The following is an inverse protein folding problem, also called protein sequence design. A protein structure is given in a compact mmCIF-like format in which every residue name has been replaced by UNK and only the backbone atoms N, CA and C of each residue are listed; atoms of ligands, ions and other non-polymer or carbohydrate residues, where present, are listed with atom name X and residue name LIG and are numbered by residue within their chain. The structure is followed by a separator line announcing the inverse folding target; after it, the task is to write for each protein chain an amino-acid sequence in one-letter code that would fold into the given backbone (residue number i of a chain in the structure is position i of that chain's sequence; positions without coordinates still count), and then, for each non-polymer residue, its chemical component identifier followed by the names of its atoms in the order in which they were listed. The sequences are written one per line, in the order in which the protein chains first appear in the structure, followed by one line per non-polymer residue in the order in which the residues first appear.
data_IF_525262872556
#
_entry.id   IF_525262872556
#
_cell.length_a   1.000
_cell.length_b   1.000
_cell.length_c   1.000
_cell.angle_alpha   90.00
_cell.angle_beta   90.00
_cell.angle_gamma   90.00
#
_symmetry.space_group_name_H-M   'P 1'
#
loop_
_entity.id
_entity.type
_entity.pdbx_description
1 polymer ?
#
# COMPACT_ATOMS: atom_id res chain seq x y z
N UNK A 1 11.47 14.59 15.23
CA UNK A 1 12.43 15.71 15.42
C UNK A 1 12.37 16.33 16.77
N UNK A 2 13.47 16.84 17.53
CA UNK A 2 13.34 17.37 19.01
C UNK A 2 12.81 19.04 19.11
N UNK A 3 12.32 18.87 20.46
CA UNK A 3 11.74 20.37 20.39
C UNK A 3 12.89 21.40 21.55
N UNK A 4 14.20 20.29 22.15
CA UNK A 4 15.03 20.73 22.68
C UNK A 4 15.43 22.27 21.91
N UNK A 5 15.06 23.50 22.65
CA UNK A 5 15.59 24.88 22.14
C UNK A 5 17.31 25.50 22.50
N UNK A 6 17.72 25.79 20.94
CA UNK A 6 19.10 25.80 20.59
C UNK A 6 19.49 24.74 19.41
N UNK A 7 18.66 23.66 19.35
CA UNK A 7 18.90 22.73 18.02
C UNK A 7 18.06 23.52 16.92
N UNK A 8 19.85 23.53 15.55
CA UNK A 8 19.68 24.17 14.79
C UNK A 8 20.62 23.41 13.59
N UNK A 9 20.15 23.21 12.22
CA UNK A 9 20.58 22.91 10.89
C UNK A 9 21.89 23.72 10.77
N UNK A 10 23.10 23.32 10.75
CA UNK A 10 24.46 23.78 10.41
C UNK A 10 25.56 23.15 9.27
N UNK A 11 26.23 24.08 8.70
CA UNK A 11 27.29 23.31 7.96
C UNK A 11 28.17 22.18 9.09
N UNK A 12 29.14 21.28 8.56
CA UNK A 12 29.64 20.83 9.17
C UNK A 12 30.89 22.11 9.12
N UNK A 13 31.41 22.01 10.23
CA UNK A 13 32.63 23.05 10.38
C UNK A 13 34.22 22.72 9.81
N UNK A 14 34.86 23.16 9.11
CA UNK A 14 35.69 22.76 8.00
C UNK A 14 35.71 21.88 7.15
N UNK A 15 34.51 21.46 6.55
CA UNK A 15 34.00 21.07 5.90
C UNK A 15 34.37 21.85 4.29
N UNK A 16 35.47 21.47 3.66
CA UNK A 16 35.19 22.52 2.29
C UNK A 16 34.44 21.78 0.99
N UNK A 17 33.41 22.66 1.24
CA UNK A 17 32.08 22.56 -0.04
C UNK A 17 32.57 22.91 -1.25
N UNK A 18 32.25 22.62 -2.51
CA UNK A 18 32.47 23.34 -3.88
C UNK A 18 31.41 23.16 -4.71
N UNK A 19 30.93 24.27 -5.04
CA UNK A 19 29.54 24.84 -6.14
C UNK A 19 30.34 25.15 -7.25
N UNK A 20 29.86 24.44 -8.32
CA UNK A 20 29.96 25.12 -9.94
C UNK A 20 28.63 25.14 -10.41
N UNK A 21 28.54 26.35 -10.75
CA UNK A 21 26.71 26.98 -11.74
C UNK A 21 27.65 27.03 -12.88
N UNK A 22 26.81 26.01 -13.85
CA UNK A 22 27.34 25.72 -15.18
C UNK A 22 26.02 26.59 -15.81
N UNK A 23 24.42 26.79 -15.33
CA UNK A 23 23.56 27.40 -15.99
C UNK A 23 22.80 27.97 -15.42
N UNK A 24 21.54 28.90 -15.28
CA UNK A 24 20.70 29.64 -14.55
C UNK A 24 19.27 28.12 -14.75
N UNK A 25 18.48 28.57 -13.76
CA UNK A 25 17.04 28.35 -13.71
C UNK A 25 16.42 29.77 -14.10
N UNK A 26 15.16 29.62 -15.02
CA UNK A 26 15.00 30.52 -15.96
C UNK A 26 13.38 30.29 -15.63
N UNK A 27 12.72 31.39 -15.88
CA UNK A 27 11.22 31.45 -15.96
C UNK A 27 10.79 30.67 -16.89
N UNK A 28 11.06 30.59 -18.29
CA UNK A 28 11.27 29.50 -19.43
C UNK A 28 11.26 27.75 -18.49
N UNK A 29 12.05 27.81 -17.50
CA UNK A 29 12.60 26.26 -17.29
C UNK A 29 11.14 25.73 -16.74
N UNK A 30 11.14 24.41 -17.38
CA UNK A 30 10.02 23.52 -17.11
C UNK A 30 9.86 22.63 -15.97
N UNK A 31 10.82 22.03 -15.96
CA UNK A 31 11.54 20.61 -14.94
C UNK A 31 13.01 20.73 -14.44
N UNK A 32 12.67 20.91 -13.23
CA UNK A 32 14.52 20.80 -12.46
C UNK A 32 14.23 19.89 -11.57
N UNK A 33 14.84 19.06 -11.92
CA UNK A 33 15.42 17.89 -11.11
C UNK A 33 17.05 18.14 -10.28
N UNK A 34 16.90 17.33 -9.26
CA UNK A 34 18.12 17.21 -8.17
C UNK A 34 18.34 15.44 -7.88
N UNK A 35 19.59 15.22 -8.28
CA UNK A 35 20.36 14.36 -7.84
C UNK A 35 21.50 14.52 -6.75
N UNK A 36 20.94 13.69 -5.34
CA UNK A 36 21.50 14.13 -4.22
C UNK A 36 22.18 12.57 -3.94
N UNK A 37 23.63 12.39 -3.44
CA UNK A 37 24.31 11.29 -3.22
C UNK A 37 24.79 11.01 -2.03
N UNK A 38 24.32 10.54 -0.53
CA UNK A 38 24.78 10.99 0.43
C UNK A 38 26.12 9.79 0.40
N UNK A 39 27.28 10.66 0.55
CA UNK A 39 28.92 10.08 0.07
C UNK A 39 29.02 9.56 2.31
N UNK A 40 28.88 10.38 3.37
CA UNK A 40 28.98 9.94 5.02
C UNK A 40 27.94 10.32 5.54
N UNK A 41 27.62 9.63 6.23
CA UNK A 41 26.77 9.87 7.31
C UNK A 41 27.44 9.45 8.94
N UNK A 42 27.87 10.36 9.49
CA UNK A 42 28.47 10.20 11.25
C UNK A 42 27.87 11.13 12.26
N UNK A 43 28.82 10.72 13.13
CA UNK A 43 28.33 11.41 14.00
C UNK A 43 29.96 11.80 14.82
N UNK A 44 30.11 13.59 15.50
CA UNK A 44 31.31 13.50 16.20
C UNK A 44 30.82 15.16 16.80
N UNK A 45 30.13 15.63 17.99
CA UNK A 45 29.50 14.16 18.79
C UNK A 45 28.14 14.14 18.42
N UNK A 46 27.82 15.62 17.18
CA UNK A 46 26.56 15.74 17.22
C UNK A 46 26.36 15.10 15.26
N UNK A 47 25.13 14.75 14.81
CA UNK A 47 24.73 13.96 14.01
C UNK A 47 25.43 15.11 12.32
N UNK A 48 26.01 14.28 11.83
CA UNK A 48 26.29 15.16 10.49
C UNK A 48 25.85 14.13 8.98
N UNK A 49 25.67 14.71 7.93
CA UNK A 49 25.60 13.94 6.72
C UNK A 49 26.59 15.26 5.38
N UNK A 50 27.34 14.27 4.71
CA UNK A 50 27.66 15.13 3.68
C UNK A 50 27.19 14.35 2.77
N UNK A 51 27.42 14.83 1.55
CA UNK A 51 26.48 14.59 0.36
C UNK A 51 27.11 15.71 -0.80
N UNK A 52 27.02 14.97 -2.27
CA UNK A 52 27.34 15.72 -3.61
C UNK A 52 25.40 15.73 -4.22
N UNK A 53 25.94 17.11 -4.71
CA UNK A 53 24.08 17.39 -5.51
C UNK A 53 24.60 18.09 -6.95
N UNK A 54 23.63 16.87 -7.64
CA UNK A 54 23.58 17.44 -9.29
C UNK A 54 22.46 18.25 -9.34
N UNK A 55 22.35 19.18 -9.89
CA UNK A 55 21.14 20.24 -10.15
C UNK A 55 20.95 19.94 -11.68
N UNK A 56 19.70 20.20 -12.42
CA UNK A 56 18.93 19.79 -13.57
C UNK A 56 18.47 20.56 -13.65
N UNK A 57 18.23 21.37 -15.01
CA UNK A 57 17.32 22.35 -15.93
C UNK A 57 17.25 21.89 -17.14
N UNK A 58 15.47 21.17 -17.07
CA UNK A 58 15.27 20.77 -18.77
C UNK A 58 15.89 19.57 -19.04
N UNK A 59 16.36 18.27 -18.18
CA UNK A 59 17.92 17.34 -18.39
C UNK A 59 19.25 17.96 -18.38
N UNK A 60 19.67 18.92 -18.53
CA UNK A 60 20.95 20.06 -18.79
C UNK A 60 21.38 19.83 -17.30
N UNK A 61 22.63 19.32 -16.85
CA UNK A 61 23.56 19.71 -15.72
C UNK A 61 23.44 21.53 -14.98
N UNK A 62 23.05 21.76 -14.43
CA UNK A 62 23.29 23.08 -14.05
C UNK A 62 23.72 23.82 -13.32
N UNK A 63 24.27 22.89 -11.83
CA UNK A 63 25.01 22.95 -11.17
C UNK A 63 25.28 21.72 -10.26
N UNK A 64 26.61 21.51 -9.89
CA UNK A 64 27.26 20.88 -9.00
C UNK A 64 27.83 21.35 -8.13
N UNK A 65 26.98 20.43 -6.91
CA UNK A 65 27.85 20.84 -5.37
C UNK A 65 28.11 19.78 -4.99
N UNK A 66 29.80 19.73 -4.95
CA UNK A 66 30.68 18.49 -4.16
C UNK A 66 30.98 18.68 -2.57
N UNK A 67 30.46 18.12 -1.87
CA UNK A 67 31.08 17.75 -0.63
C UNK A 67 29.98 19.02 0.47
N UNK A 68 28.76 19.17 0.13
CA UNK A 68 27.66 19.67 0.57
C UNK A 68 27.25 18.88 2.21
N UNK A 69 27.41 19.55 3.33
CA UNK A 69 27.26 18.91 4.34
C UNK A 69 26.32 19.51 5.51
N UNK A 70 25.49 18.93 6.05
CA UNK A 70 24.71 18.93 7.20
C UNK A 70 24.84 19.02 8.67
N UNK A 71 25.05 19.70 9.54
CA UNK A 71 25.21 19.07 11.00
C UNK A 71 24.09 19.52 11.79
N UNK A 72 23.33 18.61 12.54
CA UNK A 72 22.17 19.20 13.45
C UNK A 72 23.13 19.49 14.43
N UNK A 73 23.22 20.65 15.16
CA UNK A 73 24.18 21.27 16.53
C UNK A 73 22.95 20.98 17.48
N UNK A 74 23.95 21.01 18.76
CA UNK A 74 22.97 21.31 19.82
C UNK A 74 22.22 19.66 20.28
N UNK A 75 22.06 18.82 19.96
CA UNK A 75 22.04 17.19 20.17
C UNK A 75 22.95 16.27 20.03
N UNK A 76 23.26 15.68 20.52
CA UNK A 76 23.91 14.17 20.37
C UNK A 76 23.76 12.86 20.26
N UNK A 77 24.50 11.75 19.97
CA UNK A 77 23.91 10.40 18.90
C UNK A 77 22.94 10.17 20.32
N UNK A 78 23.11 10.25 21.60
CA UNK A 78 22.69 9.37 22.89
C UNK A 78 21.25 9.66 22.92
N UNK A 79 21.21 11.29 23.21
CA UNK A 79 19.92 12.17 23.29
C UNK A 79 19.43 11.75 21.96
N UNK A 80 19.41 11.60 20.75
CA UNK A 80 18.43 11.05 19.75
C UNK A 80 18.30 9.98 19.86
N UNK A 81 18.99 8.64 20.13
CA UNK A 81 18.45 7.71 20.54
C UNK A 81 17.65 7.43 22.02
N UNK A 82 17.75 8.61 22.83
CA UNK A 82 17.18 8.82 23.75
C UNK A 82 15.97 8.86 23.63
N UNK A 83 15.64 9.73 22.89
CA UNK A 83 14.63 10.56 22.23
C UNK A 83 13.89 9.70 21.17
N UNK A 84 14.36 8.78 20.49
CA UNK A 84 13.42 7.65 19.35
C UNK A 84 13.17 6.62 20.67
N UNK A 85 14.00 5.90 21.62
CA UNK A 85 13.11 5.29 22.61
C UNK A 85 12.82 5.81 23.87
N UNK A 86 12.42 6.89 24.02
CA UNK A 86 10.99 7.79 24.38
C UNK A 86 10.04 8.14 23.56
N UNK A 87 10.23 8.20 22.29
CA UNK A 87 9.11 7.89 21.29
C UNK A 87 8.43 6.79 21.36
N UNK A 88 9.36 5.78 21.07
CA UNK A 88 8.88 4.18 21.16
C UNK A 88 7.85 3.65 22.71
N UNK A 89 8.32 4.55 23.47
CA UNK A 89 7.70 4.50 25.06
C UNK A 89 6.62 5.67 25.30
N UNK A 90 6.34 6.70 24.48
CA UNK A 90 5.82 7.75 24.86
C UNK A 90 4.29 7.24 24.36
N UNK A 91 3.08 7.55 25.48
CA UNK A 91 1.89 7.35 25.03
C UNK A 91 1.78 8.70 24.38
N UNK A 92 1.39 8.05 23.18
CA UNK A 92 1.32 9.62 21.90
C UNK A 92 0.41 11.05 23.19
N UNK A 93 1.39 12.00 23.21
CA UNK A 93 0.65 13.42 23.96
C UNK A 93 -0.06 13.77 22.53
N UNK A 94 -1.72 13.95 22.95
CA UNK A 94 -2.46 14.40 22.53
C UNK A 94 -2.27 15.26 21.57
N UNK A 95 -2.97 15.19 20.51
CA UNK A 95 -3.75 16.05 19.65
C UNK A 95 -4.89 14.94 19.39
N UNK A 96 -5.37 14.21 20.48
CA UNK A 96 -6.79 13.38 20.58
C UNK A 96 -7.67 14.19 20.75
N UNK A 97 -8.96 14.35 19.83
CA UNK A 97 -9.80 14.84 20.70
C UNK A 97 -10.49 13.60 21.62
N UNK A 98 -11.53 13.87 23.04
CA UNK A 98 -12.04 12.98 23.35
C UNK A 98 -12.29 11.61 23.06
N UNK A 99 -11.99 10.86 23.93
CA UNK A 99 -12.52 9.37 23.89
C UNK A 99 -13.33 9.00 22.98
N UNK A 100 -13.43 7.91 22.01
CA UNK A 100 -13.86 8.07 20.39
C UNK A 100 -15.11 7.79 20.61
N UNK A 101 -15.83 8.69 20.56
CA UNK A 101 -17.09 8.56 20.60
C UNK A 101 -17.71 7.31 19.45
N UNK A 102 -18.65 6.75 20.00
CA UNK A 102 -18.98 5.23 19.45
C UNK A 102 -18.57 4.85 18.28
N UNK A 103 -18.02 4.32 17.51
CA UNK A 103 -17.47 4.18 15.99
C UNK A 103 -18.87 4.10 14.98
N UNK A 104 -18.54 5.31 13.97
CA UNK A 104 -19.49 5.25 13.40
C UNK A 104 -20.75 4.10 12.48
N UNK A 105 -19.42 3.08 11.99
CA UNK A 105 -19.29 1.60 12.26
C UNK A 105 -18.52 1.06 13.09
N UNK A 106 -18.99 -0.17 13.76
CA UNK A 106 -18.32 -0.88 14.20
C UNK A 106 -17.47 -2.35 13.64
N UNK A 107 -16.84 -3.03 14.36
CA UNK A 107 -16.74 -4.68 13.46
C UNK A 107 -17.55 -5.15 13.26
N UNK A 108 -18.83 -5.53 14.08
CA UNK A 108 -19.92 -6.14 13.81
C UNK A 108 -20.89 -6.02 12.69
N UNK A 109 -20.78 -3.79 12.09
CA UNK A 109 -21.57 -3.50 10.96
C UNK A 109 -20.04 -3.59 9.41
N UNK A 110 -19.02 -4.04 10.02
CA UNK A 110 -18.22 -4.81 9.03
C UNK A 110 -18.36 -5.81 8.51
N UNK A 111 -18.76 -6.99 9.41
CA UNK A 111 -18.85 -8.24 8.95
C UNK A 111 -20.35 -8.24 8.75
N UNK A 112 -21.46 -7.36 8.90
CA UNK A 112 -22.49 -7.62 8.03
C UNK A 112 -22.69 -7.11 6.89
N UNK A 113 -21.97 -6.22 6.22
CA UNK A 113 -21.41 -5.86 4.62
C UNK A 113 -20.68 -6.97 4.32
N UNK A 114 -19.31 -7.64 4.82
CA UNK A 114 -18.40 -8.08 4.67
C UNK A 114 -19.26 -9.73 3.94
N UNK A 115 -19.46 -10.39 5.26
CA UNK A 115 -19.87 -11.85 4.69
C UNK A 115 -21.79 -11.80 5.21
N UNK A 116 -22.37 -10.87 5.76
CA UNK A 116 -23.58 -10.95 6.39
C UNK A 116 -24.78 -10.18 5.44
N UNK A 117 -26.03 -9.76 6.30
CA UNK A 117 -26.65 -8.45 5.83
C UNK A 117 -26.29 -7.42 5.69
N UNK A 118 -26.60 -6.66 4.20
CA UNK A 118 -26.05 -5.44 4.35
C UNK A 118 -26.44 -4.15 4.35
N UNK A 119 -27.96 -4.61 4.87
CA UNK A 119 -28.86 -3.59 5.03
C UNK A 119 -28.87 -3.81 6.98
N UNK A 120 -28.13 -4.57 7.51
CA UNK A 120 -27.62 -4.37 8.90
C UNK A 120 -26.25 -2.93 9.45
N UNK A 121 -25.80 -3.57 8.39
CA UNK A 121 -25.09 -2.16 8.28
C UNK A 121 -24.90 -0.67 7.72
N UNK A 122 -25.92 -1.16 6.40
CA UNK A 122 -26.41 0.56 5.74
C UNK A 122 -27.84 1.02 5.49
N UNK A 123 -28.40 0.20 6.29
CA UNK A 123 -29.93 0.61 6.43
C UNK A 123 -30.84 -0.16 5.85
N UNK A 124 -31.80 0.63 5.42
CA UNK A 124 -32.83 0.04 4.49
C UNK A 124 -33.09 0.08 3.19
N UNK A 125 -32.11 0.98 2.45
CA UNK A 125 -31.79 1.01 0.90
C UNK A 125 -30.99 -0.40 0.44
N UNK A 126 -30.68 -0.71 1.59
CA UNK A 126 -29.74 -2.02 1.16
C UNK A 126 -30.58 -3.04 1.63
N UNK A 127 -31.69 -3.39 2.25
CA UNK A 127 -32.50 -4.85 2.23
C UNK A 127 -32.56 -5.45 0.89
N UNK A 128 -32.72 -4.96 0.06
CA UNK A 128 -32.37 -5.39 -1.75
C UNK A 128 -31.61 -6.27 -1.88
N UNK A 129 -30.46 -6.10 -1.16
CA UNK A 129 -28.98 -7.08 -1.24
C UNK A 129 -29.14 -7.97 -0.24
N UNK A 130 -30.06 -8.37 0.74
CA UNK A 130 -30.34 -9.40 1.69
C UNK A 130 -30.47 -10.22 1.18
N UNK A 131 -31.29 -10.66 0.08
CA UNK A 131 -32.05 -11.73 -0.42
C UNK A 131 -32.29 -11.73 -2.37
N UNK A 132 -32.35 -10.48 -2.44
CA UNK A 132 -33.11 -10.56 -4.31
C UNK A 132 -31.82 -9.87 -4.90
N UNK A 133 -30.88 -9.28 -4.93
CA UNK A 133 -29.74 -8.62 -5.71
C UNK A 133 -28.73 -9.16 -5.28
N UNK A 134 -27.77 -9.15 -5.90
CA UNK A 134 -25.81 -9.25 -5.29
C UNK A 134 -25.24 -8.11 -5.21
N UNK A 135 -24.73 -7.63 -4.39
CA UNK A 135 -23.72 -6.93 -4.45
C UNK A 135 -22.50 -7.05 -4.22
N UNK A 136 -21.46 -6.63 -4.46
CA UNK A 136 -19.55 -6.81 -4.29
C UNK A 136 -19.59 -6.46 -2.61
N UNK A 137 -19.12 -7.41 -2.04
CA UNK A 137 -18.47 -7.44 -0.91
C UNK A 137 -17.29 -7.05 -0.16
N UNK A 138 -17.02 -6.75 0.85
CA UNK A 138 -15.48 -6.81 1.16
C UNK A 138 -15.43 -8.09 1.45
N UNK A 139 -14.14 -8.76 1.86
CA UNK A 139 -13.42 -9.81 1.96
C UNK A 139 -14.23 -10.26 3.54
N UNK A 140 -14.44 -11.13 3.59
CA UNK A 140 -14.63 -12.10 5.16
C UNK A 140 -13.21 -12.07 5.60
N UNK A 141 -13.09 -12.77 7.16
CA UNK A 141 -11.58 -13.18 7.51
C UNK A 141 -11.74 -14.54 6.90
N UNK A 142 -10.74 -14.74 6.84
CA UNK A 142 -9.17 -14.27 7.73
C UNK A 142 -8.39 -13.35 6.73
N UNK A 143 -9.43 -12.11 6.18
CA UNK A 143 -8.56 -11.43 4.74
C UNK A 143 -9.53 -9.91 5.17
N UNK A 144 -9.94 -10.18 6.22
CA UNK A 144 -10.75 -8.54 6.45
C UNK A 144 -10.19 -8.06 7.15
N UNK A 145 -9.61 -6.65 7.01
CA UNK A 145 -8.63 -5.90 7.27
C UNK A 145 -9.31 -4.11 7.95
N UNK A 146 -10.62 -4.69 7.98
CA UNK A 146 -11.68 -2.83 8.88
C UNK A 146 -11.98 -3.86 9.79
N UNK A 147 -11.38 -3.16 11.42
CA UNK A 147 -11.97 -3.23 12.21
C UNK A 147 -12.91 -2.40 12.61
N UNK A 148 -13.20 -1.02 11.90
CA UNK A 148 -14.22 0.10 12.62
C UNK A 148 -13.87 1.33 11.24
N UNK A 149 -15.33 2.14 10.80
CA UNK A 149 -15.17 3.33 10.45
C UNK A 149 -15.51 4.65 11.48
N UNK A 150 -14.47 5.28 12.10
CA UNK A 150 -14.85 6.22 12.67
C UNK A 150 -15.09 7.77 12.35
N UNK A 151 -15.35 7.48 11.03
CA UNK A 151 -15.89 9.05 10.31
C UNK A 151 -15.80 8.52 9.02
N UNK A 152 -16.42 9.60 8.82
CA UNK A 152 -17.24 9.74 6.90
C UNK A 152 -17.89 10.99 6.76
N UNK A 153 -16.87 11.53 6.03
CA UNK A 153 -17.65 13.23 5.69
C UNK A 153 -18.75 12.95 4.96
N UNK A 154 -18.69 12.15 3.49
CA UNK A 154 -19.96 12.38 2.81
C UNK A 154 -21.00 11.80 3.67
N UNK A 155 -22.14 12.05 2.83
CA UNK A 155 -23.74 11.84 3.29
C UNK A 155 -23.57 10.30 2.55
N UNK A 156 -24.70 9.46 3.39
CA UNK A 156 -24.67 7.98 2.90
C UNK A 156 -25.71 8.17 1.45
N UNK A 157 -25.44 7.13 0.88
CA UNK A 157 -26.36 6.78 -0.45
C UNK A 157 -25.91 8.23 -1.27
N UNK A 158 -25.13 9.10 -0.95
CA UNK A 158 -25.03 10.45 -1.98
C UNK A 158 -23.46 9.63 -2.80
N UNK A 159 -23.27 9.67 -4.06
CA UNK A 159 -22.75 9.25 -4.99
C UNK A 159 -21.76 10.41 -5.39
N UNK A 160 -21.04 10.92 -4.93
CA UNK A 160 -20.04 12.33 -5.53
C UNK A 160 -18.42 12.27 -4.68
N UNK A 161 -17.77 12.92 -5.70
CA UNK A 161 -16.23 13.34 -5.64
C UNK A 161 -15.74 13.83 -3.91
N UNK A 162 -15.26 14.25 -2.82
CA UNK A 162 -14.46 14.48 -2.22
C UNK A 162 -15.16 14.04 -1.19
N UNK A 163 -14.93 14.46 0.15
CA UNK A 163 -14.80 13.88 1.74
C UNK A 163 -14.11 12.74 1.71
N UNK A 164 -13.65 12.92 2.92
CA UNK A 164 -12.49 11.51 3.79
C UNK A 164 -13.22 11.06 4.20
N UNK A 165 -13.27 9.25 4.29
CA UNK A 165 -13.68 8.54 4.90
C UNK A 165 -12.59 8.15 6.43
N UNK A 166 -12.49 7.39 7.22
CA UNK A 166 -11.22 7.21 8.37
C UNK A 166 -12.30 5.88 9.06
N UNK A 167 -11.05 4.59 8.31
CA UNK A 167 -11.43 3.34 8.99
C UNK A 167 -10.19 3.57 9.81
N UNK A 168 -10.11 2.43 10.91
CA UNK A 168 -8.80 1.78 11.41
C UNK A 168 -9.02 0.18 11.42
N UNK A 169 -7.94 -0.43 11.81
CA UNK A 169 -7.57 -1.79 11.40
C UNK A 169 -6.58 -1.71 12.56
N UNK A 170 -6.67 -2.98 14.03
CA UNK A 170 -5.91 -3.45 14.87
C UNK A 170 -5.13 -4.08 14.81
N UNK A 171 -3.73 -4.17 14.39
CA UNK A 171 -2.63 -5.23 13.98
C UNK A 171 -2.74 -6.37 15.23
N UNK A 172 -3.21 -7.40 15.40
CA UNK A 172 -2.87 -8.25 16.03
C UNK A 172 -1.14 -8.96 16.34
N UNK A 173 -0.83 -8.98 17.14
CA UNK A 173 0.59 -9.29 17.47
C UNK A 173 1.32 -10.72 16.80
N UNK A 174 -0.29 -11.59 16.43
CA UNK A 174 0.32 -12.77 16.19
C UNK A 174 -0.66 -13.56 15.16
N UNK A 175 -0.66 -12.37 14.62
CA UNK A 175 -1.60 -12.78 12.96
C UNK A 175 -1.23 -12.88 11.99
N UNK A 176 -2.03 -13.79 11.46
CA UNK A 176 -1.59 -15.19 10.25
C UNK A 176 -0.33 -14.69 8.93
N UNK A 177 -0.67 -14.01 8.86
CA UNK A 177 0.40 -13.16 7.89
C UNK A 177 2.01 -13.11 7.63
N UNK A 178 1.93 -12.53 9.17
CA UNK A 178 3.28 -12.55 9.08
C UNK A 178 4.21 -13.82 9.63
N UNK A 179 3.32 -14.89 10.09
CA UNK A 179 4.03 -16.07 10.60
C UNK A 179 4.18 -16.55 8.68
N UNK A 180 3.14 -16.68 8.17
CA UNK A 180 3.26 -17.09 6.69
C UNK A 180 4.03 -16.28 5.87
N UNK A 181 3.91 -14.65 6.09
CA UNK A 181 5.10 -14.38 5.08
C UNK A 181 6.48 -14.56 5.43
N UNK A 182 6.80 -14.65 6.85
CA UNK A 182 8.49 -15.28 7.24
C UNK A 182 9.60 -13.98 7.00
N UNK A 183 9.02 -12.93 6.42
CA UNK A 183 9.81 -11.74 6.49
C UNK A 183 10.26 -10.66 7.62
N UNK A 184 8.80 -11.14 8.31
CA UNK A 184 8.66 -10.28 9.71
C UNK A 184 8.17 -8.70 9.43
N UNK A 185 7.51 -8.16 7.81
CA UNK A 185 7.12 -7.31 8.02
C UNK A 185 5.53 -7.84 7.70
N UNK A 186 5.02 -6.91 7.05
CA UNK A 186 3.20 -7.83 6.22
C UNK A 186 3.36 -7.68 5.17
N UNK A 187 3.08 -8.67 4.43
CA UNK A 187 2.87 -9.05 3.71
C UNK A 187 2.32 -8.03 2.31
N UNK A 188 2.87 -7.61 1.25
CA UNK A 188 2.34 -6.52 -0.01
C UNK A 188 0.90 -6.76 -0.20
N UNK A 189 0.66 -7.97 -0.87
CA UNK A 189 -0.68 -8.19 -0.81
C UNK A 189 -1.58 -7.75 0.21
N UNK A 190 -1.65 -7.71 1.75
CA UNK A 190 -1.90 -7.45 3.02
C UNK A 190 -2.39 -6.05 3.07
N UNK A 191 -0.93 -5.32 3.22
CA UNK A 191 -0.88 -3.97 2.87
C UNK A 191 -1.68 -3.10 1.90
N UNK A 192 -1.71 -3.75 0.14
CA UNK A 192 -2.47 -3.50 -0.10
C UNK A 192 -4.42 -3.69 -0.18
N UNK A 193 -4.49 -4.55 -0.04
CA UNK A 193 -6.19 -5.17 0.78
C UNK A 193 -6.50 -4.22 1.86
N UNK A 194 -5.79 -3.66 2.83
CA UNK A 194 -5.99 -2.58 3.89
C UNK A 194 -6.20 -1.19 3.51
N UNK A 195 -5.20 -1.30 2.21
CA UNK A 195 -6.00 0.53 2.08
C UNK A 195 -6.56 0.12 0.96
N UNK A 196 -7.26 -0.82 -0.07
CA UNK A 196 -8.56 -1.04 -0.56
C UNK A 196 -9.63 -1.55 -0.23
N UNK A 197 -9.71 -1.90 0.78
CA UNK A 197 -10.85 -2.14 1.49
C UNK A 197 -11.72 -0.79 2.17
N UNK A 198 -11.53 -0.15 2.64
CA UNK A 198 -12.03 1.14 2.81
C UNK A 198 -12.65 2.20 1.63
N UNK A 199 -11.86 2.19 0.72
CA UNK A 199 -12.28 2.47 -0.88
C UNK A 199 -14.13 1.52 -1.44
N UNK A 200 -13.75 0.04 -1.25
CA UNK A 200 -15.05 -0.56 -1.24
C UNK A 200 -15.66 -0.57 -0.30
N UNK A 201 -16.00 -0.33 0.56
CA UNK A 201 -16.57 0.09 1.73
C UNK A 201 -17.14 1.54 1.38
N UNK A 202 -16.68 2.53 1.15
CA UNK A 202 -16.95 3.57 0.66
C UNK A 202 -17.61 3.94 -0.45
N UNK A 203 -17.22 3.04 -1.45
CA UNK A 203 -18.91 3.17 -3.13
C UNK A 203 -19.86 2.37 -2.76
N UNK A 204 -19.86 1.23 -1.67
CA UNK A 204 -20.95 1.10 -0.41
C UNK A 204 -21.85 1.65 0.01
N UNK A 205 -21.38 2.83 1.37
CA UNK A 205 -21.61 3.79 1.36
C UNK A 205 -21.99 4.61 0.60
N UNK A 206 -21.61 5.06 -0.02
CA UNK A 206 -22.20 6.17 -1.03
C UNK A 206 -23.68 5.40 -2.13
N UNK A 207 -23.40 4.44 -2.03
CA UNK A 207 -24.48 3.95 -2.56
C UNK A 207 -24.52 3.62 -4.05
N UNK A 208 -23.39 3.70 -4.86
CA UNK A 208 -22.65 2.75 -6.13
C UNK A 208 -23.40 1.78 -6.68
N UNK A 209 -23.80 0.66 -5.91
CA UNK A 209 -24.63 -0.33 -6.57
C UNK A 209 -25.85 0.34 -6.56
N UNK A 210 -26.66 0.70 -6.09
CA UNK A 210 -28.10 1.55 -6.30
C UNK A 210 -28.32 2.42 -7.10
N UNK A 211 -27.41 2.52 -7.80
CA UNK A 211 -27.38 3.40 -8.82
C UNK A 211 -28.35 2.60 -10.24
N UNK A 212 -27.86 1.00 -10.03
CA UNK A 212 -28.51 0.31 -11.21
C UNK A 212 -29.20 -0.81 -10.32
N UNK A 213 -30.32 -1.15 -11.61
CA UNK A 213 -31.08 -2.37 -10.93
C UNK A 213 -30.59 -3.29 -11.31
N UNK A 214 -28.98 -3.60 -11.78
CA UNK A 214 -29.02 -4.73 -12.47
C UNK A 214 -27.78 -5.58 -11.32
N UNK A 215 -27.40 -6.53 -11.36
CA UNK A 215 -26.13 -6.98 -10.12
C UNK A 215 -24.98 -6.25 -11.25
N UNK A 216 -24.10 -5.55 -10.13
CA UNK A 216 -22.64 -5.25 -10.36
C UNK A 216 -21.79 -6.01 -9.66
N UNK A 217 -20.63 -6.18 -11.06
CA UNK A 217 -19.42 -6.59 -10.57
C UNK A 217 -18.62 -5.22 -10.01
N UNK A 218 -17.68 -5.22 -8.64
CA UNK A 218 -16.85 -4.09 -8.32
C UNK A 218 -15.32 -5.03 -8.48
N UNK A 219 -14.55 -4.70 -9.34
CA UNK A 219 -12.98 -4.91 -9.62
C UNK A 219 -11.83 -3.64 -9.67
N UNK A 220 -11.41 -3.69 -8.97
CA UNK A 220 -9.82 -2.36 -9.33
C UNK A 220 -9.44 -2.70 -10.66
N UNK A 221 -9.20 -1.28 -11.13
CA UNK A 221 -8.71 -1.34 -12.77
C UNK A 221 -7.29 -0.78 -11.93
N UNK A 222 -6.73 -0.40 -11.05
CA UNK A 222 -5.43 -0.20 -11.29
C UNK A 222 -4.79 0.78 -10.08
N UNK A 223 -4.00 1.66 -10.61
CA UNK A 223 -3.68 2.69 -9.48
C UNK A 223 -1.48 3.02 -9.46
N UNK A 224 -1.37 4.24 -8.59
CA UNK A 224 -0.02 4.23 -8.32
C UNK A 224 -0.11 4.73 -6.70
N UNK A 225 0.91 4.02 -6.16
CA UNK A 225 1.26 3.96 -4.88
C UNK A 225 2.65 4.07 -4.47
N UNK A 226 2.84 4.76 -3.12
CA UNK A 226 4.39 4.76 -2.81
C UNK A 226 4.36 3.95 -1.19
N UNK A 227 5.31 3.36 -1.17
CA UNK A 227 5.17 2.50 0.33
C UNK A 227 6.36 3.27 0.88
N UNK A 228 6.05 3.46 2.40
CA UNK A 228 7.43 4.94 3.08
C UNK A 228 7.83 3.96 3.89
N UNK A 229 7.11 2.92 4.44
CA UNK A 229 7.78 2.31 5.28
C UNK A 229 7.00 0.71 5.69
N UNK A 230 7.95 -0.18 6.33
CA UNK A 230 7.37 -1.01 6.18
C UNK A 230 6.48 -1.59 7.72
N UNK A 231 5.46 -2.49 7.69
CA UNK A 231 4.37 -2.51 8.54
C UNK A 231 5.00 -3.77 9.43
N UNK A 232 4.83 -3.99 10.73
CA UNK A 232 5.64 -5.06 11.94
C UNK A 232 4.55 -5.49 12.40
N UNK A 233 4.59 -6.51 13.53
CA UNK A 233 3.59 -6.74 14.38
C UNK A 233 3.59 -5.82 15.71
N UNK A 234 4.31 -5.15 16.09
CA UNK A 234 4.81 -3.38 16.62
C UNK A 234 4.15 -2.59 16.12
N UNK A 235 3.78 -2.35 15.07
CA UNK A 235 3.00 -1.14 14.11
C UNK A 235 1.89 -0.58 15.26
N UNK A 236 0.94 -1.58 15.74
CA UNK A 236 -0.11 -1.71 16.50
C UNK A 236 -1.37 -1.27 15.41
N UNK A 237 -2.06 0.58 15.72
CA UNK A 237 -3.19 0.41 14.88
C UNK A 237 -2.62 0.83 13.36
N UNK A 238 -3.50 0.72 12.29
CA UNK A 238 -3.40 1.37 10.82
C UNK A 238 -4.69 2.22 11.47
N UNK A 239 -4.27 3.53 10.68
CA UNK A 239 -5.56 4.50 9.94
C UNK A 239 -5.45 4.63 8.64
N UNK A 240 -6.77 3.53 8.18
CA UNK A 240 -6.77 4.02 6.60
C UNK A 240 -7.38 5.18 6.03
N UNK A 241 -7.38 5.88 5.28
CA UNK A 241 -8.32 7.03 4.81
C UNK A 241 -8.75 6.48 3.37
N UNK A 242 -9.35 7.39 2.66
CA UNK A 242 -10.17 7.18 1.42
C UNK A 242 -11.09 8.55 1.08
N UNK A 243 -10.98 8.58 -0.17
CA UNK A 243 -11.97 9.55 -0.62
C UNK A 243 -12.57 9.36 -2.32
N UNK A 244 -13.57 9.48 -2.98
CA UNK A 244 -13.60 9.42 -4.20
C UNK A 244 -12.96 11.27 -4.64
N UNK A 245 -12.20 10.61 -5.70
CA UNK A 245 -11.81 12.15 -5.99
C UNK A 245 -12.44 11.97 -7.32
N UNK A 246 -13.13 11.05 -8.31
CA UNK A 246 -14.29 11.21 -9.36
C UNK A 246 -15.09 10.30 -9.78
N UNK A 247 -15.99 10.41 -10.16
CA UNK A 247 -16.56 9.35 -10.46
C UNK A 247 -17.55 9.87 -12.01
N UNK A 248 -17.40 8.47 -12.89
CA UNK A 248 -18.01 8.38 -14.07
C UNK A 248 -18.96 7.54 -14.25
N UNK A 249 -19.94 7.83 -14.56
CA UNK A 249 -21.08 7.34 -15.33
C UNK A 249 -21.13 7.20 -16.94
N UNK A 250 -21.19 5.71 -17.32
CA UNK A 250 -21.13 5.33 -18.75
C UNK A 250 -21.96 3.89 -19.07
N UNK A 251 -23.62 3.77 -19.68
CA UNK A 251 -24.00 2.77 -19.89
C UNK A 251 -24.60 1.71 -18.58
N UNK A 252 -23.85 0.89 -18.72
CA UNK A 252 -24.08 -0.53 -17.45
C UNK A 252 -22.15 0.16 -16.46
N UNK A 253 -21.83 1.31 -16.63
CA UNK A 253 -20.82 0.75 -16.06
C UNK A 253 -20.33 2.07 -15.11
N UNK A 254 -19.80 1.70 -14.00
CA UNK A 254 -19.09 3.58 -13.15
C UNK A 254 -18.15 3.24 -12.67
N UNK A 255 -17.35 4.46 -12.92
CA UNK A 255 -15.66 3.61 -12.42
C UNK A 255 -15.67 5.32 -11.63
N UNK A 256 -14.64 4.46 -10.56
CA UNK A 256 -14.38 5.92 -9.41
C UNK A 256 -13.00 5.79 -8.71
N UNK A 257 -12.50 7.20 -8.81
CA UNK A 257 -11.47 7.08 -8.97
C UNK A 257 -10.91 7.34 -6.92
N UNK A 258 -10.18 7.26 -6.73
CA UNK A 258 -10.12 7.35 -5.36
C UNK A 258 -8.68 7.58 -4.85
N UNK A 259 -8.15 8.69 -3.88
CA UNK A 259 -6.79 8.76 -3.41
C UNK A 259 -7.19 7.92 -2.09
N UNK A 260 -6.30 7.42 -1.63
CA UNK A 260 -6.14 6.34 -0.11
C UNK A 260 -4.83 6.76 0.55
N UNK A 261 -4.74 6.73 1.72
CA UNK A 261 -3.65 6.70 2.84
C UNK A 261 -3.85 6.01 3.94
N UNK A 262 -2.82 4.90 3.95
CA UNK A 262 -2.48 4.26 5.49
C UNK A 262 -1.38 5.18 6.23
N UNK A 263 -1.77 5.49 7.44
CA UNK A 263 -0.94 5.60 8.72
C UNK A 263 -0.59 4.97 9.53
N UNK A 264 0.24 5.04 10.61
CA UNK A 264 0.44 4.29 11.69
C UNK A 264 0.93 5.77 12.37
N UNK A 265 0.52 5.94 13.85
CA UNK A 265 0.74 7.03 14.37
C UNK A 265 0.81 8.48 13.97
N UNK A 266 -0.01 8.83 12.70
CA UNK A 266 -0.19 9.89 12.02
C UNK A 266 0.71 9.95 11.10
N UNK A 267 1.71 9.23 10.95
CA UNK A 267 2.63 9.13 9.59
C UNK A 267 2.40 7.98 8.79
N UNK A 268 2.53 9.07 7.78
CA UNK A 268 2.49 7.95 5.95
C UNK A 268 3.14 6.32 6.56
N UNK A 269 2.30 5.46 5.84
CA UNK A 269 3.07 4.00 5.74
C UNK A 269 2.93 3.70 3.94
N UNK A 270 1.48 4.10 3.43
CA UNK A 270 1.27 3.39 2.05
C UNK A 270 0.45 4.52 1.57
N UNK A 271 0.71 5.52 0.32
CA UNK A 271 -0.22 6.05 -0.18
C UNK A 271 -0.12 6.26 -1.69
N UNK A 272 -1.47 6.62 -1.95
CA UNK A 272 -1.55 7.00 -3.28
C UNK A 272 -3.16 7.05 -3.83
N UNK A 273 -3.11 6.67 -5.15
CA UNK A 273 -4.16 6.72 -5.77
C UNK A 273 -4.84 5.33 -6.87
N UNK A 274 -6.24 5.08 -6.78
CA UNK A 274 -6.50 3.89 -7.36
C UNK A 274 -7.64 4.13 -7.99
N UNK A 275 -8.35 3.53 -8.77
CA UNK A 275 -9.75 3.12 -9.09
C UNK A 275 -10.33 1.94 -9.22
N UNK A 276 -11.34 1.99 -9.40
CA UNK A 276 -12.77 0.66 -9.13
C UNK A 276 -13.39 0.99 -10.42
N UNK A 277 -13.98 0.13 -10.66
CA UNK A 277 -15.43 -0.42 -11.67
C UNK A 277 -16.18 -1.12 -10.99
N UNK A 278 -17.64 -0.10 -11.65
CA UNK A 278 -18.47 -1.64 -11.41
C UNK A 278 -19.14 -1.72 -12.84
N UNK A 279 -19.24 -3.05 -13.02
CA UNK A 279 -19.75 -3.69 -14.34
C UNK A 279 -20.72 -4.55 -14.43
N UNK A 280 -21.45 -4.88 -15.27
CA UNK A 280 -22.40 -5.94 -15.72
C UNK A 280 -21.80 -7.04 -15.98
N UNK A 281 -22.57 -8.32 -15.32
CA UNK A 281 -22.09 -9.69 -15.98
C UNK A 281 -21.54 -9.51 -17.21
N UNK A 282 -22.68 -9.14 -18.15
CA UNK A 282 -22.37 -8.91 -19.33
C UNK A 282 -20.62 -7.96 -20.16
N UNK A 283 -20.53 -7.26 -19.57
CA UNK A 283 -19.58 -6.29 -19.44
C UNK A 283 -18.65 -7.13 -19.21
N UNK A 284 -18.43 -8.14 -18.28
CA UNK A 284 -17.40 -8.75 -17.64
C UNK A 284 -17.13 -9.37 -19.01
N UNK A 285 -17.77 -10.45 -19.14
CA UNK A 285 -17.82 -11.50 -20.38
C UNK A 285 -17.22 -11.07 -21.60
N UNK A 286 -17.24 -9.65 -21.90
CA UNK A 286 -16.51 -8.94 -22.84
C UNK A 286 -14.98 -8.47 -22.84
N UNK A 287 -14.48 -8.84 -21.02
CA UNK A 287 -12.97 -8.37 -21.29
C UNK A 287 -12.21 -9.43 -21.80
N UNK A 288 -11.74 -9.04 -22.78
CA UNK A 288 -10.68 -9.51 -23.88
C UNK A 288 -8.80 -10.24 -23.09
N UNK A 289 -8.81 -9.44 -21.98
CA UNK A 289 -7.85 -9.46 -21.39
C UNK A 289 -6.57 -8.92 -21.89
N UNK A 290 -5.15 -9.03 -21.80
CA UNK A 290 -4.12 -8.41 -23.15
C UNK A 290 -4.43 -9.46 -23.74
N UNK A 291 -4.41 -8.66 -24.91
CA UNK A 291 -4.41 -9.28 -26.82
C UNK A 291 -2.87 -9.51 -27.35
N UNK A 292 -3.14 -10.66 -27.88
CA UNK A 292 -1.62 -10.58 -28.78
C UNK A 292 -1.31 -10.13 -29.35
N UNK A 293 -1.79 -8.46 -29.09
CA UNK A 293 -0.95 -7.17 -29.85
C UNK A 293 0.00 -6.47 -28.91
N UNK A 294 -0.38 -6.59 -27.56
CA UNK A 294 -0.03 -6.44 -26.65
C UNK A 294 1.66 -6.08 -26.32
N UNK A 295 2.17 -5.74 -26.22
CA UNK A 295 4.00 -5.35 -26.11
C UNK A 295 4.88 -5.93 -25.43
N UNK A 296 3.71 -6.21 -23.98
CA UNK A 296 4.67 -7.63 -23.22
C UNK A 296 4.26 -9.11 -23.97
N UNK A 297 3.15 -9.28 -24.47
CA UNK A 297 2.42 -10.60 -24.76
C UNK A 297 3.64 -10.93 -25.80
N UNK A 298 3.91 -10.09 -26.75
CA UNK A 298 4.95 -10.09 -28.18
C UNK A 298 6.05 -10.36 -27.40
N UNK A 299 6.55 -9.63 -26.57
CA UNK A 299 8.00 -9.53 -26.31
C UNK A 299 8.27 -11.01 -25.37
N UNK A 300 7.38 -11.45 -24.49
CA UNK A 300 7.67 -12.86 -23.90
C UNK A 300 7.08 -13.71 -24.87
N UNK A 301 6.31 -13.25 -25.83
CA UNK A 301 6.15 -14.88 -26.74
C UNK A 301 7.15 -15.70 -27.09
N UNK A 302 8.22 -15.31 -27.86
CA UNK A 302 9.08 -16.47 -27.94
C UNK A 302 10.11 -16.71 -26.99
N UNK A 303 9.71 -16.81 -25.52
CA UNK A 303 10.17 -17.65 -24.20
C UNK A 303 9.27 -18.70 -23.77
N UNK A 304 7.50 -18.43 -24.39
CA UNK A 304 6.48 -18.72 -23.82
C UNK A 304 6.64 -20.40 -23.73
N UNK A 305 7.27 -21.00 -24.37
CA UNK A 305 7.27 -22.06 -25.23
C UNK A 305 8.71 -22.93 -24.35
N UNK A 306 9.76 -22.18 -23.50
CA UNK A 306 10.68 -22.52 -23.35
C UNK A 306 10.86 -23.02 -22.25
N UNK A 307 11.38 -24.27 -21.54
CA UNK A 307 11.46 -24.48 -20.47
C UNK A 307 13.44 -25.00 -19.96
N UNK A 308 13.69 -25.00 -18.77
CA UNK A 308 14.81 -25.97 -18.60
C UNK A 308 14.77 -27.03 -17.42
N UNK A 309 13.26 -27.11 -17.15
CA UNK A 309 12.79 -28.47 -16.47
C UNK A 309 11.58 -28.12 -15.15
N UNK A 310 11.15 -28.58 -14.91
CA UNK A 310 9.87 -27.98 -14.10
C UNK A 310 10.53 -28.10 -12.51
N UNK A 311 10.34 -27.12 -11.55
CA UNK A 311 11.44 -27.02 -10.45
C UNK A 311 9.84 -26.79 -9.10
N UNK A 312 9.13 -27.52 -8.50
CA UNK A 312 8.47 -27.70 -7.36
C UNK A 312 9.21 -26.80 -6.82
N UNK A 313 7.86 -25.47 -6.16
CA UNK A 313 8.58 -24.79 -5.16
C UNK A 313 8.38 -26.02 -3.69
N UNK A 314 8.72 -25.68 -2.44
CA UNK A 314 8.30 -26.58 -1.13
C UNK A 314 7.03 -25.52 -0.83
N UNK A 315 6.20 -26.50 -0.28
CA UNK A 315 4.58 -26.03 0.25
C UNK A 315 4.86 -26.10 1.58
N UNK A 316 5.53 -25.22 2.19
CA UNK A 316 5.66 -24.97 3.35
C UNK A 316 4.86 -25.14 4.19
N UNK A 317 4.30 -24.99 5.56
CA UNK A 317 3.73 -24.39 6.39
C UNK A 317 3.60 -22.97 7.17
N UNK A 318 3.02 -21.91 7.05
CA UNK A 318 1.45 -22.61 7.69
C UNK A 318 0.69 -22.87 5.99
N UNK A 319 -0.11 -23.69 6.04
CA UNK A 319 -0.80 -24.23 4.66
C UNK A 319 -2.10 -23.46 4.67
N UNK A 320 -2.75 -22.71 5.75
CA UNK A 320 -4.06 -22.30 5.86
C UNK A 320 -3.67 -20.87 6.45
N UNK A 321 -4.44 -19.74 6.65
CA UNK A 321 -4.06 -18.61 7.60
C UNK A 321 -4.71 -19.45 9.15
N UNK A 322 -5.58 -20.00 9.51
CA UNK A 322 -5.85 -20.47 10.95
C UNK A 322 -4.64 -21.30 11.46
N UNK A 323 -4.31 -22.22 10.33
CA UNK A 323 -2.91 -23.30 11.08
C UNK A 323 -1.32 -21.98 11.67
N UNK A 324 -1.46 -20.46 10.91
CA UNK A 324 -0.35 -19.43 11.36
C UNK A 324 -0.26 -19.23 12.65
N UNK A 325 -1.85 -18.86 12.76
CA UNK A 325 -2.42 -18.07 14.51
C UNK A 325 -1.52 -18.48 15.68
N UNK A 326 -0.81 -19.73 15.72
CA UNK A 326 -0.13 -19.99 16.79
C UNK A 326 1.59 -20.40 16.71
N UNK A 327 2.11 -19.70 15.29
CA UNK A 327 2.77 -19.97 15.01
C UNK A 327 3.45 -18.30 15.27
N UNK A 328 5.11 -18.20 16.21
CA UNK A 328 5.74 -17.34 16.46
C UNK A 328 6.40 -16.88 14.95
N UNK A 329 6.46 -15.49 14.70
CA UNK A 329 7.34 -15.05 13.80
C UNK A 329 8.91 -14.79 14.35
N UNK A 330 9.31 -15.70 12.97
CA UNK A 330 10.63 -15.38 13.16
C UNK A 330 12.11 -15.23 12.12
N UNK A 331 12.26 -14.95 11.89
CA UNK A 331 13.23 -14.80 10.63
C UNK A 331 14.88 -14.71 11.20
N UNK A 332 15.28 -15.89 10.75
CA UNK A 332 16.55 -16.54 11.02
C UNK A 332 17.03 -16.72 9.66
N UNK A 333 16.85 -16.65 8.72
CA UNK A 333 17.28 -17.26 7.13
C UNK A 333 16.38 -16.71 6.23
N UNK A 334 16.83 -16.40 4.74
CA UNK A 334 15.83 -16.34 3.78
C UNK A 334 15.02 -17.83 3.50
N UNK A 335 14.06 -17.47 3.19
CA UNK A 335 12.48 -18.28 3.30
C UNK A 335 11.43 -17.91 2.30
N UNK A 336 10.93 -18.79 1.28
CA UNK A 336 9.76 -18.88 0.56
C UNK A 336 8.29 -18.31 1.75
N UNK A 337 7.50 -17.90 1.78
CA UNK A 337 6.23 -17.94 2.61
C UNK A 337 5.89 -19.33 2.36
N UNK A 338 5.24 -19.20 3.37
CA UNK A 338 4.04 -20.84 3.97
C UNK A 338 3.33 -20.71 2.66
N UNK A 339 2.42 -21.83 2.52
CA UNK A 339 1.78 -22.46 1.54
C UNK A 339 0.06 -21.58 1.44
N UNK A 340 0.14 -21.36 2.78
CA UNK A 340 -1.00 -20.11 2.86
C UNK A 340 -1.12 -18.81 2.05
N UNK A 341 0.45 -18.47 1.51
CA UNK A 341 1.20 -17.12 0.58
C UNK A 341 1.55 -17.52 -0.51
N UNK A 342 2.14 -18.81 -0.47
CA UNK A 342 2.62 -18.80 -1.55
C UNK A 342 2.19 -19.01 -2.87
N UNK A 343 1.85 -18.20 -3.89
CA UNK A 343 1.13 -17.92 -4.99
C UNK A 343 1.48 -19.02 -6.09
N UNK A 344 2.78 -19.75 -6.63
CA UNK A 344 3.29 -20.39 -7.30
C UNK A 344 3.86 -21.40 -6.97
N UNK A 345 3.24 -22.47 -7.17
CA UNK A 345 4.13 -24.36 -7.32
C UNK A 345 5.25 -24.70 -7.33
N UNK A 346 5.67 -24.04 -8.73
CA UNK A 346 6.58 -24.02 -9.29
C UNK A 346 7.11 -23.17 -10.40
N UNK A 347 8.14 -23.44 -11.05
CA UNK A 347 9.19 -22.77 -12.13
C UNK A 347 9.41 -23.69 -13.31
N UNK A 348 9.03 -23.30 -14.07
CA UNK A 348 8.71 -24.31 -15.49
C UNK A 348 9.75 -23.47 -16.33
N UNK A 349 10.35 -22.34 -16.19
CA UNK A 349 11.23 -22.04 -16.67
C UNK A 349 12.19 -20.81 -15.79
N UNK A 350 13.65 -21.19 -15.60
CA UNK A 350 14.71 -20.04 -15.22
C UNK A 350 15.71 -19.82 -16.30
N UNK A 351 15.62 -18.72 -17.27
CA UNK A 351 16.69 -18.66 -18.47
C UNK A 351 17.51 -17.57 -18.05
N UNK A 352 18.33 -17.23 -17.25
CA UNK A 352 19.13 -16.15 -17.13
C UNK A 352 19.53 -14.95 -17.97
N UNK A 353 19.52 -15.41 -19.49
CA UNK A 353 20.11 -14.82 -20.70
C UNK A 353 18.20 -14.53 -21.38
N UNK A 354 17.58 -14.82 -20.72
CA UNK A 354 16.03 -14.90 -21.46
C UNK A 354 15.58 -13.52 -21.55
N UNK A 355 14.22 -13.30 -22.28
CA UNK A 355 13.44 -12.39 -22.06
C UNK A 355 14.17 -11.27 -23.50
N UNK A 356 13.34 -10.46 -23.90
CA UNK A 356 13.91 -9.52 -24.84
C UNK A 356 15.12 -8.22 -24.60
N UNK A 357 15.52 -8.30 -23.60
CA UNK A 357 16.36 -7.57 -23.61
C UNK A 357 17.77 -8.71 -22.96
N UNK A 358 17.83 -9.96 -22.74
CA UNK A 358 18.94 -10.64 -22.42
C UNK A 358 18.97 -10.50 -20.73
N UNK A 359 18.09 -9.89 -19.86
CA UNK A 359 18.37 -9.74 -18.78
C UNK A 359 17.56 -10.63 -18.17
N UNK A 360 17.34 -12.11 -18.14
CA UNK A 360 16.91 -13.06 -17.77
C UNK A 360 14.70 -13.11 -18.61
N UNK A 361 14.72 -14.26 -18.19
CA UNK A 361 13.09 -14.81 -18.04
C UNK A 361 12.80 -15.89 -17.34
N UNK A 362 11.90 -15.93 -16.32
CA UNK A 362 11.41 -16.49 -15.36
C UNK A 362 10.14 -17.38 -15.45
N UNK A 363 9.51 -18.58 -15.46
CA UNK A 363 8.26 -18.83 -15.55
C UNK A 363 7.68 -19.18 -14.31
N UNK A 364 6.52 -18.30 -13.73
CA UNK A 364 6.29 -19.73 -12.74
C UNK A 364 4.60 -19.99 -12.65
N UNK A 365 4.51 -20.96 -12.35
CA UNK A 365 2.96 -21.59 -12.67
C UNK A 365 2.27 -21.85 -11.01
N UNK A 366 1.22 -21.48 -11.46
CA UNK A 366 -0.03 -21.99 -9.97
C UNK A 366 -0.72 -22.84 -10.77
N UNK A 367 -1.04 -23.98 -10.61
CA UNK A 367 -2.16 -24.41 -10.66
C UNK A 367 -3.35 -23.61 -9.60
N UNK A 368 -4.47 -23.34 -10.69
CA UNK A 368 -5.86 -22.82 -9.97
C UNK A 368 -6.66 -24.16 -9.08
N UNK A 369 -6.44 -23.72 -7.93
CA UNK A 369 -7.37 -24.79 -7.04
C UNK A 369 -8.42 -23.96 -6.26
N UNK A 370 -9.76 -24.62 -6.94
CA UNK A 370 -10.91 -23.70 -6.16
C UNK A 370 -11.04 -23.44 -4.77
N UNK A 371 -10.52 -24.74 -4.00
CA UNK A 371 -11.05 -25.11 -2.75
C UNK A 371 -9.37 -24.33 -1.76
N UNK A 372 -8.71 -23.36 -2.53
CA UNK A 372 -7.77 -22.39 -1.85
C UNK A 372 -8.93 -21.36 -0.86
N UNK A 373 -7.81 -20.95 -0.20
CA UNK A 373 -8.50 -20.32 1.07
C UNK A 373 -9.04 -18.88 0.62
N UNK A 374 -8.50 -18.45 -0.14
CA UNK A 374 -8.85 -16.94 -1.02
C UNK A 374 -9.74 -16.81 -2.46
#
# INVERSE_FOLDING_TARGET
MTDKRGVCYEPVIGNSARLKCRGPVTPATRHVHYEIQISEIGYGPEPYAIADAHMFADGRSIVFFKDMSMKMTGIGREEIEALWRQQSSRPAVADEPAPPAAPLYDRASILSFAVGNPSEAFGEPYRIFDEVRKIARLPGPPYCFMDRVTRAEPEPWVLAADGWVTAQYDIPENEWYFAADRSGVMPFCVLLEIALQPCGWLAAFAGSALRSQQDLKFRNLGGSAVLHRQVTPDTGTLTMRCRITKVSEAADMIIENFDFQVLAGGEPIYTGDTYFGFFSAEALNQQNGMGHADPMVKAMAAWADRSDGAHPLSMDPPHMPDAAADTSVSVDRLALPGKALLMIDRIDAHLPDGGASGLGYIRGVKQVDPDEWF
#
